data_IF_595608366318
#
_entry.id   IF_595608366318
#
_cell.length_a   1.000
_cell.length_b   1.000
_cell.length_c   1.000
_cell.angle_alpha   90.00
_cell.angle_beta   90.00
_cell.angle_gamma   90.00
#
_symmetry.space_group_name_H-M   'P 1'
#
loop_
_entity.id
_entity.type
_entity.pdbx_description
1 polymer ?
#
# COMPACT_ATOMS: atom_id res chain seq x y z
N UNK A 1 -12.43 4.27 -8.48
CA UNK A 1 -11.72 4.97 -7.54
C UNK A 1 -12.19 3.95 -6.91
N UNK A 2 -10.86 3.92 -5.62
CA UNK A 2 -11.02 2.87 -4.53
C UNK A 2 -10.73 3.56 -2.58
N UNK A 3 -11.67 3.14 -2.28
CA UNK A 3 -11.70 4.16 -0.86
C UNK A 3 -11.56 3.23 0.19
N UNK A 4 -11.00 3.04 0.69
CA UNK A 4 -10.59 2.66 1.81
C UNK A 4 -10.32 3.24 3.34
N UNK A 5 -11.28 3.22 4.55
CA UNK A 5 -10.90 3.56 5.50
C UNK A 5 -9.92 3.35 6.46
N UNK A 6 -9.28 4.32 7.02
CA UNK A 6 -7.74 3.99 7.87
C UNK A 6 -8.39 3.33 9.16
N UNK A 7 -8.78 3.67 9.54
CA UNK A 7 -9.64 2.49 11.02
C UNK A 7 -10.20 0.52 10.18
N UNK A 8 -9.91 0.49 9.33
CA UNK A 8 -10.14 -0.47 8.73
C UNK A 8 -8.57 -1.42 7.96
N UNK A 9 -7.48 -0.42 7.85
CA UNK A 9 -6.52 -1.17 6.92
C UNK A 9 -5.60 -2.16 8.37
N UNK A 10 -5.26 -3.19 7.93
CA UNK A 10 -4.09 -3.98 8.56
C UNK A 10 -3.10 -4.16 8.22
N UNK A 11 -3.15 -4.25 7.26
CA UNK A 11 -1.26 -3.80 6.72
C UNK A 11 -0.95 -2.88 5.34
N UNK A 12 0.22 -2.69 5.16
CA UNK A 12 0.48 -1.49 4.22
C UNK A 12 2.19 -2.15 4.55
N UNK A 13 2.55 -2.75 2.64
CA UNK A 13 3.68 -3.25 2.40
C UNK A 13 4.21 -3.08 1.08
N UNK A 14 5.05 -2.71 0.79
CA UNK A 14 5.69 -2.98 -0.78
C UNK A 14 6.13 -3.72 -0.76
N UNK A 15 5.86 -4.52 -2.17
CA UNK A 15 6.29 -5.79 -2.75
C UNK A 15 6.58 -5.31 -4.55
N UNK A 16 7.22 -6.31 -4.91
CA UNK A 16 7.71 -6.16 -6.34
C UNK A 16 7.88 -7.76 -6.92
N UNK A 17 6.90 -7.92 -7.91
CA UNK A 17 6.58 -8.98 -8.60
C UNK A 17 7.79 -9.19 -9.67
N UNK A 18 8.02 -10.21 -10.10
CA UNK A 18 9.11 -10.52 -11.45
C UNK A 18 9.27 -9.33 -12.34
N UNK A 19 8.15 -9.04 -12.99
CA UNK A 19 7.89 -7.66 -14.08
C UNK A 19 8.68 -6.62 -13.61
N UNK A 20 8.03 -6.34 -12.13
CA UNK A 20 8.35 -4.93 -11.32
C UNK A 20 10.35 -5.05 -11.24
N UNK A 21 10.46 -6.22 -10.90
CA UNK A 21 12.03 -6.32 -10.53
C UNK A 21 12.70 -5.97 -11.72
N UNK A 22 12.37 -6.43 -13.48
CA UNK A 22 13.15 -6.05 -14.20
C UNK A 22 13.11 -4.49 -14.23
N UNK A 23 11.84 -4.11 -14.51
CA UNK A 23 11.53 -2.50 -14.33
C UNK A 23 11.88 -1.72 -13.76
N UNK A 24 12.76 -2.14 -12.48
CA UNK A 24 12.94 -1.05 -11.39
C UNK A 24 11.77 -0.46 -10.76
N UNK A 25 10.11 -1.49 -10.86
CA UNK A 25 9.20 -0.69 -10.39
C UNK A 25 9.31 -0.93 -9.10
N UNK A 26 7.81 -0.56 -8.33
CA UNK A 26 7.85 -1.14 -6.94
C UNK A 26 6.11 -1.07 -6.61
N UNK A 27 5.32 -1.72 -5.90
CA UNK A 27 4.15 -1.52 -5.73
C UNK A 27 3.71 -1.44 -4.36
N UNK A 28 2.69 -0.54 -4.35
CA UNK A 28 2.12 -0.35 -2.35
C UNK A 28 1.13 -1.21 -2.28
N UNK A 29 0.96 -2.09 -1.38
CA UNK A 29 -0.07 -2.82 -1.26
C UNK A 29 -0.72 -2.69 0.03
N UNK A 30 -2.10 -2.44 0.32
CA UNK A 30 -2.50 -2.03 1.47
C UNK A 30 -3.55 -2.87 1.80
N UNK A 31 -3.79 -3.69 2.86
CA UNK A 31 -4.85 -4.65 3.08
C UNK A 31 -5.86 -4.44 4.37
N UNK A 32 -7.20 -5.06 4.37
CA UNK A 32 -8.10 -5.05 5.53
C UNK A 32 -8.92 -6.09 5.67
N UNK A 33 -9.97 -5.70 6.49
CA UNK A 33 -10.63 -7.52 7.50
C UNK A 33 -11.47 -7.90 6.04
N UNK A 34 -11.67 -7.20 4.91
CA UNK A 34 -12.52 -7.50 4.06
C UNK A 34 -11.76 -8.35 2.47
N UNK A 35 -12.17 -9.45 1.94
CA UNK A 35 -11.36 -10.27 1.44
C UNK A 35 -10.99 -9.55 0.18
N UNK A 36 -11.92 -8.53 -0.49
CA UNK A 36 -12.02 -8.00 -1.59
C UNK A 36 -10.51 -6.91 -1.68
N UNK A 37 -10.06 -6.22 -0.27
CA UNK A 37 -8.99 -5.53 -0.24
C UNK A 37 -7.62 -6.05 -0.74
N UNK A 38 -7.31 -7.68 -0.40
CA UNK A 38 -6.28 -8.03 -0.88
C UNK A 38 -5.70 -8.23 -1.75
N UNK A 39 -6.90 -8.19 -3.06
CA UNK A 39 -6.44 -7.90 -4.41
C UNK A 39 -6.73 -6.73 -5.49
N UNK A 40 -7.25 -5.59 -4.53
CA UNK A 40 -7.71 -4.85 -5.36
C UNK A 40 -6.91 -3.29 -4.52
N UNK A 41 -6.20 -3.49 -3.90
CA UNK A 41 -5.86 -1.95 -3.06
C UNK A 41 -4.47 -2.06 -3.42
N UNK A 42 -3.89 -1.57 -4.31
CA UNK A 42 -2.66 -1.39 -4.63
C UNK A 42 -2.51 -0.35 -5.43
N UNK A 43 -1.09 0.14 -5.30
CA UNK A 43 -0.42 1.22 -5.52
C UNK A 43 0.55 1.12 -6.81
N UNK A 44 0.09 1.26 -8.04
CA UNK A 44 1.39 0.05 -8.85
C UNK A 44 2.47 1.62 -9.56
N UNK A 45 3.60 0.83 -10.31
CA UNK A 45 4.40 1.21 -11.02
C UNK A 45 5.25 2.26 -10.28
N UNK A 46 5.37 2.50 -9.04
CA UNK A 46 6.23 3.41 -8.31
C UNK A 46 8.05 3.19 -8.41
N UNK A 47 8.40 3.99 -8.46
CA UNK A 47 9.80 4.15 -7.59
C UNK A 47 10.26 3.70 -6.26
N UNK A 48 11.04 3.33 -6.02
CA UNK A 48 11.74 2.90 -4.83
C UNK A 48 11.70 4.27 -3.41
N UNK A 49 11.70 4.86 -4.05
CA UNK A 49 11.88 6.16 -3.47
C UNK A 49 9.99 6.85 -2.64
N UNK A 50 9.20 6.66 -4.04
CA UNK A 50 8.01 6.97 -3.59
C UNK A 50 7.02 6.37 -3.14
N UNK A 51 7.52 4.58 -3.36
CA UNK A 51 6.39 3.82 -2.75
C UNK A 51 7.34 3.86 -1.24
N UNK A 52 8.30 4.13 -0.73
CA UNK A 52 8.38 4.11 0.72
C UNK A 52 7.64 5.50 1.26
N UNK A 53 7.71 6.46 0.49
CA UNK A 53 6.91 7.58 1.14
C UNK A 53 6.13 7.22 1.31
N UNK A 54 4.55 6.76 0.18
CA UNK A 54 3.19 6.69 0.17
C UNK A 54 3.21 5.28 1.77
N UNK A 55 3.90 4.56 1.36
CA UNK A 55 3.98 3.84 2.79
C UNK A 55 3.96 4.12 4.10
N UNK A 56 4.85 5.23 4.38
CA UNK A 56 5.14 5.74 5.57
C UNK A 56 3.69 7.18 5.58
N UNK A 57 3.31 7.52 4.40
CA UNK A 57 2.44 8.26 4.54
C UNK A 57 1.05 7.78 5.36
N UNK A 58 0.85 6.63 4.53
CA UNK A 58 -0.33 5.36 5.23
C UNK A 58 -0.44 5.20 6.65
N UNK A 59 0.74 4.70 7.03
CA UNK A 59 1.31 4.40 8.56
C UNK A 59 1.20 5.47 8.99
N UNK A 60 1.68 6.64 8.83
CA UNK A 60 1.02 7.29 9.64
C UNK A 60 -0.12 7.77 10.13
N UNK A 61 -1.12 8.14 8.66
CA UNK A 61 -2.20 7.80 9.04
C UNK A 61 -3.03 7.15 9.99
N UNK A 62 -2.71 6.09 9.96
CA UNK A 62 -3.00 5.14 10.49
C UNK A 62 -2.71 5.11 12.21
N UNK A 63 -1.57 5.86 12.79
CA UNK A 63 -1.08 5.63 14.12
C UNK A 63 -1.62 6.98 14.59
N UNK A 64 -1.90 8.04 13.84
CA UNK A 64 -2.92 9.38 14.52
C UNK A 64 -4.08 8.95 14.86
N UNK A 65 -4.95 7.79 13.85
CA UNK A 65 -6.29 7.99 14.27
C UNK A 65 -6.02 6.87 15.68
N UNK A 66 -5.14 6.14 15.95
CA UNK A 66 -4.92 5.43 16.88
C UNK A 66 -4.52 6.03 18.34
N UNK A 67 -4.18 7.46 17.99
CA UNK A 67 -4.15 8.25 19.06
C UNK A 67 -5.32 9.56 19.78
#
# INVERSE_FOLDING_TARGET
EITLPINRLQDVYVDQDILDRILGLYDVHVSSATIISGNLSHIDGLNKENAQVIKNLILSGIHKEND
#
